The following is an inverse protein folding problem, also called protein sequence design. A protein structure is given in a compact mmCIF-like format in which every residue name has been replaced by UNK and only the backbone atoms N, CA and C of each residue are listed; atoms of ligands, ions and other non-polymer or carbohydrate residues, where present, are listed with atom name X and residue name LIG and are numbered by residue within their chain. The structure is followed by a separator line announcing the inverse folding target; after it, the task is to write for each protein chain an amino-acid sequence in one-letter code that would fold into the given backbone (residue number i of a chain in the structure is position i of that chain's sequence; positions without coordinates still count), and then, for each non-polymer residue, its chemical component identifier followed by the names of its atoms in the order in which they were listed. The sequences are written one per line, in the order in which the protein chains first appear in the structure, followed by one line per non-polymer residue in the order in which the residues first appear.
data_IF_775251194321
#
_entry.id   IF_775251194321
#
_cell.length_a   1.000
_cell.length_b   1.000
_cell.length_c   1.000
_cell.angle_alpha   90.00
_cell.angle_beta   90.00
_cell.angle_gamma   90.00
#
_symmetry.space_group_name_H-M   'P 1'
#
loop_
_entity.id
_entity.type
_entity.pdbx_description
1 polymer ?
#
# COMPACT_ATOMS: atom_id res chain seq x y z
N UNK A 1 18.87 15.36 -11.55
CA UNK A 1 19.75 14.86 -10.49
C UNK A 1 18.70 13.18 -10.60
N UNK A 2 18.59 12.09 -9.61
CA UNK A 2 18.17 10.74 -10.02
C UNK A 2 17.19 10.74 -8.34
N UNK A 3 16.47 10.75 -8.35
CA UNK A 3 15.29 10.69 -7.14
C UNK A 3 14.67 8.84 -7.21
N UNK A 4 15.21 8.43 -6.26
CA UNK A 4 14.37 7.59 -5.80
C UNK A 4 12.90 7.76 -4.48
N UNK A 5 11.71 7.68 -5.25
CA UNK A 5 10.50 7.89 -4.14
C UNK A 5 10.07 5.65 -4.00
N UNK A 6 10.23 5.83 -2.64
CA UNK A 6 9.33 4.52 -1.96
C UNK A 6 7.97 4.73 -2.52
N UNK A 7 7.38 3.63 -2.72
CA UNK A 7 6.06 3.45 -3.20
C UNK A 7 5.07 3.40 -2.00
N UNK A 8 5.36 2.07 -1.18
CA UNK A 8 4.39 1.90 -0.23
C UNK A 8 4.04 2.70 0.69
N UNK A 9 3.29 3.53 1.51
CA UNK A 9 2.82 4.55 2.28
C UNK A 9 4.10 5.52 2.21
N UNK A 10 4.74 5.68 1.32
CA UNK A 10 4.70 6.99 0.37
C UNK A 10 3.84 7.63 -0.81
N UNK A 11 3.92 6.81 -2.21
CA UNK A 11 3.24 7.12 -2.61
C UNK A 11 1.36 6.45 -3.00
N UNK A 12 1.31 5.51 -2.12
CA UNK A 12 0.31 4.87 -2.46
C UNK A 12 -0.08 4.94 -0.48
N UNK A 13 -0.90 4.99 0.00
CA UNK A 13 -1.98 5.50 1.39
C UNK A 13 -2.95 4.12 1.17
N UNK A 14 -2.44 3.28 2.29
CA UNK A 14 -3.29 1.69 2.39
C UNK A 14 -4.08 2.67 3.97
N UNK A 15 -4.23 3.40 4.15
CA UNK A 15 -4.72 3.45 5.92
C UNK A 15 -6.24 2.85 5.88
N UNK A 16 -7.00 3.75 4.50
CA UNK A 16 -8.84 2.91 5.04
C UNK A 16 -8.39 1.88 3.99
N UNK A 17 -7.76 1.31 3.39
CA UNK A 17 -7.84 0.15 3.05
C UNK A 17 -7.21 -1.41 3.78
N UNK A 18 -6.68 -0.69 5.05
CA UNK A 18 -6.34 -1.54 5.85
C UNK A 18 -7.45 -1.82 6.67
N UNK A 19 -8.03 -0.95 7.45
CA UNK A 19 -9.05 -0.51 8.42
C UNK A 19 -10.21 -1.26 7.60
N UNK A 20 -10.50 -0.96 6.20
CA UNK A 20 -11.75 -1.48 5.64
C UNK A 20 -11.61 -3.16 5.40
N UNK A 21 -10.43 -3.73 4.49
CA UNK A 21 -10.39 -5.09 4.74
C UNK A 21 -10.12 -5.91 6.12
N UNK A 22 -9.84 -5.26 7.61
CA UNK A 22 -9.77 -5.84 8.34
C UNK A 22 -11.20 -6.06 9.21
N UNK A 23 -12.26 -5.25 9.02
CA UNK A 23 -13.75 -4.99 9.00
C UNK A 23 -14.02 -6.01 8.15
N UNK A 24 -14.02 -5.80 6.52
CA UNK A 24 -14.31 -6.91 6.15
C UNK A 24 -14.37 -8.74 6.59
N UNK A 25 -13.24 -8.59 7.18
CA UNK A 25 -12.76 -9.87 7.80
C UNK A 25 -12.99 -10.24 9.24
N UNK A 26 -13.94 -9.31 9.91
CA UNK A 26 -13.86 -9.48 11.56
C UNK A 26 -13.31 -9.36 11.91
N UNK A 27 -12.04 -8.64 11.61
CA UNK A 27 -10.60 -9.10 12.56
C UNK A 27 -10.03 -7.90 13.24
N UNK A 28 -11.13 -6.32 13.50
CA UNK A 28 -11.17 -5.50 14.04
C UNK A 28 -12.22 -4.63 14.85
N UNK A 29 -12.64 -4.62 15.95
CA UNK A 29 -13.69 -3.77 16.16
C UNK A 29 -14.20 -2.83 15.71
N UNK A 30 -15.80 -2.38 15.18
CA UNK A 30 -16.36 -1.21 15.03
C UNK A 30 -15.75 0.35 15.08
N UNK A 31 -15.16 0.37 16.45
CA UNK A 31 -14.58 1.45 17.28
C UNK A 31 -13.14 1.61 16.61
N UNK A 32 -12.98 0.75 16.08
CA UNK A 32 -11.21 0.61 15.26
C UNK A 32 -10.56 1.96 14.63
N UNK A 33 -9.74 3.09 15.28
CA UNK A 33 -9.17 4.16 14.15
C UNK A 33 -9.20 3.73 12.50
N UNK A 34 -9.78 4.71 11.41
CA UNK A 34 -9.10 4.48 10.08
C UNK A 34 -8.05 4.74 9.97
N UNK A 35 -6.88 4.02 10.27
CA UNK A 35 -5.78 4.05 9.96
C UNK A 35 -5.19 2.44 10.04
N UNK A 36 -3.81 1.99 9.45
CA UNK A 36 -3.27 1.00 9.12
C UNK A 36 -2.97 0.76 10.35
N UNK A 37 -1.80 1.76 10.91
CA UNK A 37 -1.14 1.66 12.52
C UNK A 37 -2.05 0.96 13.47
N UNK A 38 -3.34 1.52 13.89
CA UNK A 38 -4.29 1.12 14.78
C UNK A 38 -4.72 -0.57 14.73
N UNK A 39 -4.81 -0.57 13.14
CA UNK A 39 -5.21 -2.12 12.63
C UNK A 39 -4.01 -3.06 13.08
N UNK A 40 -2.95 -2.91 12.71
CA UNK A 40 -1.55 -3.75 13.35
C UNK A 40 -1.62 -3.57 14.51
N UNK A 41 -1.57 -2.54 15.79
CA UNK A 41 -1.65 -2.76 17.18
C UNK A 41 -2.52 -2.91 17.55
N UNK A 42 -3.96 -3.11 17.11
CA UNK A 42 -4.80 -3.86 17.35
C UNK A 42 -4.33 -5.83 17.70
N UNK A 43 -4.18 -6.02 16.25
CA UNK A 43 -4.31 -7.02 15.94
C UNK A 43 -2.57 -8.01 16.93
N UNK A 44 -1.48 -7.16 16.87
CA UNK A 44 -0.60 -7.85 18.12
C UNK A 44 -0.64 -7.67 19.09
N UNK A 45 -1.74 -6.43 19.90
CA UNK A 45 -2.02 -6.52 21.12
C UNK A 45 -2.68 -8.16 21.48
N UNK A 46 -3.96 -8.68 20.40
CA UNK A 46 -4.42 -9.68 20.71
C UNK A 46 -3.73 -10.98 20.57
N UNK A 47 -2.54 -10.98 19.70
CA UNK A 47 -1.68 -12.00 19.47
C UNK A 47 -2.52 -12.87 18.49
N UNK A 48 -2.67 -11.76 16.92
CA UNK A 48 -2.91 -11.98 15.95
C UNK A 48 -2.23 -11.56 14.86
N UNK A 49 -0.98 -11.73 15.21
CA UNK A 49 0.09 -11.10 14.06
C UNK A 49 -0.07 -11.51 12.82
N UNK A 50 -0.22 -12.80 12.73
CA UNK A 50 -0.32 -14.24 11.41
C UNK A 50 -1.44 -13.24 10.58
N UNK A 51 -2.83 -12.94 11.19
CA UNK A 51 -3.95 -12.20 10.20
C UNK A 51 -3.10 -10.70 9.76
N UNK A 52 -2.26 -9.90 10.70
CA UNK A 52 -1.52 -8.87 10.16
C UNK A 52 -0.75 -8.82 8.82
N UNK A 53 -0.01 -10.04 9.07
CA UNK A 53 1.10 -10.69 7.86
C UNK A 53 0.18 -10.76 6.77
N UNK A 54 -0.63 -11.78 6.68
CA UNK A 54 -1.37 -12.29 5.89
C UNK A 54 -2.36 -11.31 5.09
N UNK A 55 -2.40 -10.27 5.78
CA UNK A 55 -3.48 -9.43 5.28
C UNK A 55 -3.01 -8.63 4.55
N UNK A 56 -1.47 -8.31 4.52
CA UNK A 56 -0.51 -7.49 3.48
C UNK A 56 -0.50 -7.90 2.37
N UNK A 57 -0.38 -9.58 2.30
CA UNK A 57 -0.56 -9.50 1.52
C UNK A 57 -1.66 -9.66 0.29
N UNK A 58 -2.60 -9.75 0.38
CA UNK A 58 -4.07 -9.50 0.18
C UNK A 58 -4.50 -8.27 -0.02
N UNK A 59 -4.18 -7.16 0.74
CA UNK A 59 -4.19 -5.82 0.70
C UNK A 59 -3.27 -5.14 -0.76
N UNK A 60 -2.07 -5.71 -0.64
CA UNK A 60 -0.34 -5.20 -1.54
C UNK A 60 -0.96 -5.73 -3.21
N UNK A 61 -1.57 -7.50 -2.80
CA UNK A 61 -1.89 -7.65 -3.63
C UNK A 61 -2.85 -7.68 -4.42
N UNK A 62 -4.09 -8.40 -4.03
CA UNK A 62 -5.23 -8.25 -4.79
C UNK A 62 -6.22 -6.89 -4.63
N UNK A 63 -6.08 -6.09 -3.82
CA UNK A 63 -6.99 -5.15 -3.36
C UNK A 63 -6.05 -4.14 -3.85
N UNK A 64 -4.89 -3.79 -4.11
CA UNK A 64 -4.08 -2.85 -4.37
C UNK A 64 -4.72 -1.42 -5.34
N UNK A 65 -5.34 -2.23 -6.01
CA UNK A 65 -6.05 -0.97 -6.79
C UNK A 65 -6.93 -0.08 -6.56
N UNK A 66 -7.12 -0.42 -4.80
CA UNK A 66 -8.40 -0.03 -4.35
C UNK A 66 -8.08 1.08 -3.61
N UNK A 67 -6.23 1.10 -3.38
CA UNK A 67 -5.80 2.14 -2.53
C UNK A 67 -5.59 3.53 -3.09
N UNK A 68 -5.31 4.56 -2.82
CA UNK A 68 -5.15 5.97 -3.04
C UNK A 68 -4.29 6.54 -2.93
N UNK A 69 -3.97 7.05 -3.82
CA UNK A 69 -2.19 8.58 -4.00
C UNK A 69 -2.44 8.95 -2.74
N UNK A 70 -1.05 9.48 -2.33
CA UNK A 70 -1.06 10.78 -1.25
C UNK A 70 -1.03 11.83 -1.95
N UNK A 71 -2.16 12.84 -1.07
CA UNK A 71 -2.45 14.34 -1.87
C UNK A 71 -0.68 14.77 -2.22
N UNK A 72 -0.69 15.43 -3.65
CA UNK A 72 0.62 16.12 -3.81
C UNK A 72 1.35 15.42 -4.86
N UNK A 73 1.40 13.89 -4.31
CA UNK A 73 2.82 13.28 -4.92
C UNK A 73 2.76 12.80 -6.13
N UNK A 74 1.58 13.45 -6.88
CA UNK A 74 1.43 13.27 -8.43
C UNK A 74 1.66 15.14 -8.85
N UNK A 75 1.62 16.11 -8.41
CA UNK A 75 2.07 17.31 -8.28
C UNK A 75 3.54 17.44 -8.15
N UNK A 76 4.45 17.26 -6.83
CA UNK A 76 5.71 16.54 -6.65
C UNK A 76 6.48 15.57 -8.22
N UNK A 77 6.08 14.85 -8.25
CA UNK A 77 6.39 14.14 -9.34
C UNK A 77 6.68 14.65 -11.20
N UNK A 78 5.64 15.57 -11.10
CA UNK A 78 5.49 16.29 -12.34
C UNK A 78 6.13 17.55 -12.01
N UNK A 79 6.44 18.00 -11.07
CA UNK A 79 7.48 19.14 -11.30
C UNK A 79 8.74 18.99 -10.71
N UNK A 80 9.32 17.41 -10.39
CA UNK A 80 10.79 17.28 -10.69
C UNK A 80 10.86 16.57 -11.96
N UNK A 81 9.96 16.24 -12.54
CA UNK A 81 9.90 15.73 -14.15
C UNK A 81 10.39 16.94 -14.80
N UNK A 82 9.60 18.35 -15.08
CA UNK A 82 9.70 19.41 -15.54
C UNK A 82 10.85 20.37 -15.31
N UNK A 83 11.50 19.97 -13.80
CA UNK A 83 12.95 20.29 -13.33
C UNK A 83 13.95 19.65 -14.14
N UNK A 84 13.91 19.01 -15.01
CA UNK A 84 14.92 17.67 -15.36
C UNK A 84 15.29 16.52 -14.70
N UNK A 85 14.94 16.49 -13.43
CA UNK A 85 15.02 14.98 -12.90
C UNK A 85 14.53 13.76 -13.68
N UNK A 86 15.48 12.91 -13.27
CA UNK A 86 15.03 11.47 -13.19
C UNK A 86 14.15 10.84 -12.23
N UNK A 87 13.02 10.54 -12.45
CA UNK A 87 12.66 10.01 -11.56
C UNK A 87 12.27 8.29 -11.25
N UNK A 88 12.37 7.68 -10.51
CA UNK A 88 12.65 6.08 -10.03
C UNK A 88 11.40 5.90 -9.10
N UNK A 89 10.44 4.64 -9.21
CA UNK A 89 9.79 4.18 -8.03
C UNK A 89 10.30 3.31 -7.73
N UNK A 90 10.18 3.02 -6.44
CA UNK A 90 10.95 2.03 -5.75
C UNK A 90 9.82 1.20 -4.57
N UNK A 91 9.31 -0.30 -5.06
CA UNK A 91 8.49 -0.64 -4.42
C UNK A 91 9.06 -2.11 -4.19
N UNK A 92 8.37 -3.20 -3.88
CA UNK A 92 8.36 -4.33 -3.20
C UNK A 92 9.58 -5.05 -3.79
N UNK A 93 10.49 -5.97 -2.66
CA UNK A 93 11.53 -6.03 -2.67
C UNK A 93 10.99 -7.53 -3.16
N UNK A 94 10.15 -8.35 -2.75
CA UNK A 94 9.70 -9.48 -3.28
C UNK A 94 8.61 -9.99 -4.27
N UNK A 95 8.50 -11.03 -4.84
CA UNK A 95 7.01 -10.84 -5.70
C UNK A 95 5.95 -11.17 -5.36
N UNK A 96 6.23 -12.18 -4.42
CA UNK A 96 5.17 -12.96 -3.79
C UNK A 96 5.05 -12.48 -1.80
N UNK A 97 3.90 -12.22 -1.55
CA UNK A 97 3.85 -12.08 -0.13
C UNK A 97 4.61 -13.27 0.87
N UNK A 98 4.57 -12.73 1.80
CA UNK A 98 5.45 -13.79 2.96
C UNK A 98 4.44 -14.70 3.77
N UNK A 99 3.05 -14.38 3.69
CA UNK A 99 2.03 -15.10 4.13
C UNK A 99 0.73 -14.84 3.33
N UNK A 100 0.36 -16.23 2.88
CA UNK A 100 -1.11 -16.23 2.24
C UNK A 100 -1.29 -16.61 0.89
N UNK A 101 -1.69 -16.30 0.09
CA UNK A 101 -1.39 -16.99 -1.60
C UNK A 101 -0.90 -16.05 -2.47
N UNK A 102 -0.36 -16.44 -3.05
CA UNK A 102 0.95 -16.41 -4.31
C UNK A 102 0.48 -14.59 -5.15
N UNK A 103 -0.13 -13.41 -4.26
CA UNK A 103 -0.19 -12.69 -5.33
C UNK A 103 0.80 -11.96 -5.82
N UNK A 104 1.09 -11.59 -7.39
CA UNK A 104 2.11 -11.01 -7.49
C UNK A 104 2.25 -9.49 -7.07
N UNK A 105 2.85 -9.17 -6.04
CA UNK A 105 3.08 -8.10 -5.70
C UNK A 105 3.69 -6.93 -7.17
N UNK A 106 4.72 -7.51 -7.56
CA UNK A 106 4.66 -6.56 -8.81
C UNK A 106 4.11 -6.33 -9.90
N UNK A 107 3.45 -7.23 -10.26
CA UNK A 107 2.19 -7.13 -11.15
C UNK A 107 1.24 -5.75 -10.49
N UNK A 108 0.58 -5.87 -9.39
CA UNK A 108 -0.08 -5.14 -8.63
C UNK A 108 0.12 -3.92 -8.53
N UNK A 109 1.40 -3.84 -8.33
CA UNK A 109 2.12 -2.19 -8.24
C UNK A 109 2.26 -1.32 -9.43
N UNK A 110 2.75 -2.04 -10.63
CA UNK A 110 2.32 -1.68 -11.88
C UNK A 110 1.35 -1.40 -12.75
N UNK A 111 0.37 -2.53 -12.20
CA UNK A 111 -1.31 -2.00 -12.93
C UNK A 111 -1.86 -0.80 -12.09
N UNK A 112 -1.33 -0.88 -10.16
CA UNK A 112 -2.37 0.19 -9.67
C UNK A 112 -1.30 1.96 -10.52
N UNK A 113 -0.24 1.68 -11.11
CA UNK A 113 1.24 2.95 -11.05
C UNK A 113 0.06 3.35 -12.49
N UNK A 114 -0.57 2.35 -13.66
CA UNK A 114 -0.84 2.24 -14.77
C UNK A 114 -2.46 3.01 -14.59
N UNK A 115 -3.34 2.53 -13.51
CA UNK A 115 -4.50 2.81 -13.36
C UNK A 115 -4.39 4.51 -13.22
N UNK A 116 -3.75 4.87 -11.81
CA UNK A 116 -3.78 5.95 -10.82
C UNK A 116 -2.97 7.00 -11.17
N UNK A 117 -2.03 6.54 -12.00
CA UNK A 117 -0.97 7.54 -11.89
C UNK A 117 -0.41 7.98 -13.69
N UNK A 118 -1.46 8.36 -14.32
CA UNK A 118 -1.46 8.73 -15.65
C UNK A 118 -1.14 9.95 -15.91
N UNK A 119 0.34 9.97 -16.30
CA UNK A 119 0.98 11.48 -16.83
C UNK A 119 1.05 10.75 -17.85
#
# INVERSE_FOLDING_TARGET
MRIGIDFDNTIVSYDALFHKVARERNLVPSSAPVNKVAVRDYLRRIGQEEHWTEMQGYVYGSRMDEALAYEGVADFIRHAMAAGHQIFIVSHKTRYPFLGPQYDLHMAARAWIKHHMLW
#
